data_IF_604300839543
#
_entry.id   IF_604300839543
#
_cell.length_a   1.000
_cell.length_b   1.000
_cell.length_c   1.000
_cell.angle_alpha   90.00
_cell.angle_beta   90.00
_cell.angle_gamma   90.00
#
_symmetry.space_group_name_H-M   'P 1'
#
loop_
_entity.id
_entity.type
_entity.pdbx_description
1 polymer ?
#
# COMPACT_ATOMS: atom_id res chain seq x y z
N UNK A 1 46.12 -0.44 -20.97
CA UNK A 1 45.37 -1.51 -20.67
C UNK A 1 45.15 -0.88 -19.53
N UNK A 2 43.90 -0.47 -18.98
CA UNK A 2 43.65 0.37 -18.42
C UNK A 2 41.97 1.07 -18.51
N UNK A 3 41.45 1.16 -19.31
CA UNK A 3 40.44 2.46 -19.46
C UNK A 3 39.16 1.54 -19.25
N UNK A 4 38.98 0.15 -19.45
CA UNK A 4 37.92 -0.82 -19.96
C UNK A 4 37.74 -1.26 -19.06
N UNK A 5 37.92 -1.24 -17.28
CA UNK A 5 37.69 -1.76 -15.95
C UNK A 5 36.76 -0.35 -15.23
N UNK A 6 36.81 0.38 -16.00
CA UNK A 6 36.08 1.11 -15.08
C UNK A 6 34.69 1.38 -15.55
N UNK A 7 33.97 1.21 -17.35
CA UNK A 7 32.83 0.90 -17.54
C UNK A 7 32.32 0.11 -17.11
N UNK A 8 33.03 -1.35 -16.58
CA UNK A 8 32.39 -2.52 -16.27
C UNK A 8 31.51 -2.18 -14.71
N UNK A 9 31.87 -1.19 -14.00
CA UNK A 9 31.68 -1.04 -12.44
C UNK A 9 30.41 -0.13 -12.51
N UNK A 10 30.35 0.52 -13.39
CA UNK A 10 28.93 1.51 -14.08
C UNK A 10 27.59 1.22 -14.55
N UNK A 11 27.72 -0.06 -14.42
CA UNK A 11 26.04 -1.09 -15.36
C UNK A 11 25.77 -1.67 -13.94
N UNK A 12 26.48 -2.04 -12.70
CA UNK A 12 25.77 -2.83 -11.83
C UNK A 12 24.41 -2.69 -10.53
N UNK A 13 24.39 -1.06 -10.70
CA UNK A 13 23.44 -0.29 -9.63
C UNK A 13 21.77 0.31 -10.31
N UNK A 14 21.30 -0.36 -11.23
CA UNK A 14 20.13 -0.50 -11.94
C UNK A 14 19.01 -1.57 -11.89
N UNK A 15 18.95 -2.61 -11.24
CA UNK A 15 18.14 -3.67 -10.47
C UNK A 15 16.82 -3.28 -10.21
N UNK A 16 16.04 -1.61 -10.76
CA UNK A 16 15.21 -1.78 -10.36
C UNK A 16 14.02 -3.14 -10.34
N UNK A 17 14.22 -3.65 -8.27
CA UNK A 17 13.28 -4.95 -8.65
C UNK A 17 11.96 -4.56 -8.30
N UNK A 18 11.41 -4.81 -9.54
CA UNK A 18 10.24 -4.93 -9.48
C UNK A 18 9.56 -5.88 -8.86
N UNK A 19 9.65 -6.39 -7.80
CA UNK A 19 8.70 -7.12 -6.77
C UNK A 19 7.32 -7.56 -6.80
N UNK A 20 6.82 -8.46 -7.82
CA UNK A 20 5.76 -8.98 -8.07
C UNK A 20 5.03 -9.04 -6.53
N UNK A 21 3.97 -8.52 -6.52
CA UNK A 21 3.51 -8.23 -5.23
C UNK A 21 2.60 -9.38 -5.01
N UNK A 22 2.64 -10.10 -5.14
CA UNK A 22 2.31 -11.66 -4.97
C UNK A 22 1.66 -11.58 -3.07
N UNK A 23 0.19 -10.95 -3.02
CA UNK A 23 -0.27 -10.75 -1.60
C UNK A 23 0.05 -9.06 -1.56
N UNK A 24 -2.04 -8.93 -0.75
CA UNK A 24 -1.48 -6.77 -1.06
C UNK A 24 -1.10 -6.90 0.61
N UNK A 25 -0.23 -7.18 0.57
CA UNK A 25 0.51 -6.83 1.75
C UNK A 25 0.93 -5.23 2.50
N UNK A 26 0.30 -4.78 3.50
CA UNK A 26 0.66 -3.41 3.64
C UNK A 26 2.11 -2.69 3.80
N UNK A 27 2.89 -2.01 3.28
CA UNK A 27 3.65 -1.74 3.52
C UNK A 27 3.92 -0.94 5.31
N UNK A 28 5.36 -0.75 5.59
CA UNK A 28 5.82 -0.16 6.73
C UNK A 28 4.88 1.23 7.11
N UNK A 29 5.52 2.07 5.42
CA UNK A 29 4.62 3.26 5.59
C UNK A 29 3.12 3.33 6.14
N UNK A 30 2.55 2.59 5.31
CA UNK A 30 0.70 2.32 5.24
C UNK A 30 0.31 1.83 6.36
N UNK A 31 1.35 0.80 7.44
CA UNK A 31 1.01 0.79 8.56
C UNK A 31 0.32 1.65 9.58
N UNK A 32 1.30 2.88 9.26
CA UNK A 32 1.25 4.01 10.19
C UNK A 32 -0.10 5.06 9.69
N UNK A 33 0.18 4.85 8.42
CA UNK A 33 -1.00 6.13 7.85
C UNK A 33 -2.35 5.49 8.27
N UNK A 34 -3.27 6.71 7.78
CA UNK A 34 -4.24 6.90 7.47
C UNK A 34 -4.97 5.62 7.02
N UNK A 35 -6.14 4.79 7.14
CA UNK A 35 -6.96 4.70 8.28
C UNK A 35 -6.24 4.24 10.08
N UNK A 36 -5.14 3.81 9.60
CA UNK A 36 -5.10 2.96 10.77
C UNK A 36 -4.48 4.10 11.87
N UNK A 37 -4.17 5.11 11.48
CA UNK A 37 -3.64 5.79 12.66
C UNK A 37 -4.89 7.09 13.09
N UNK A 38 -5.23 7.16 14.26
CA UNK A 38 -6.39 8.65 14.03
C UNK A 38 -5.21 9.59 13.72
N UNK A 39 -6.56 10.30 12.78
CA UNK A 39 -6.20 12.02 12.37
C UNK A 39 -7.31 12.64 13.20
N UNK A 40 -6.98 13.72 13.40
CA UNK A 40 -7.86 14.72 13.93
C UNK A 40 -9.22 14.98 13.57
N UNK A 41 -10.48 15.35 13.57
CA UNK A 41 -11.36 15.41 12.93
C UNK A 41 -11.64 16.99 12.15
N UNK A 42 -11.33 16.60 11.31
CA UNK A 42 -11.22 17.38 9.95
C UNK A 42 -10.08 17.65 9.63
N UNK A 43 -9.20 16.80 9.87
CA UNK A 43 -7.59 16.94 9.10
C UNK A 43 -7.40 15.82 8.38
N UNK A 44 -8.26 15.17 7.88
CA UNK A 44 -7.84 13.88 6.67
C UNK A 44 -7.77 14.95 5.67
N UNK A 45 -6.19 14.64 5.11
CA UNK A 45 -5.37 15.31 4.06
C UNK A 45 -5.86 14.55 2.35
N UNK A 46 -6.09 15.10 1.50
CA UNK A 46 -6.39 14.87 0.46
C UNK A 46 -5.35 13.78 -0.27
N UNK A 47 -4.18 13.55 0.56
CA UNK A 47 -3.46 12.80 0.22
C UNK A 47 -3.40 10.96 0.79
N UNK A 48 -3.93 11.73 2.57
CA UNK A 48 -4.14 10.84 2.99
C UNK A 48 -5.58 9.43 2.55
N UNK A 49 -6.45 10.17 2.08
CA UNK A 49 -7.91 9.80 1.26
C UNK A 49 -7.61 8.77 0.06
N UNK A 50 -6.87 9.76 -0.53
CA UNK A 50 -6.14 9.17 -1.53
C UNK A 50 -5.13 7.68 -1.59
N UNK A 51 -4.67 7.71 -0.57
CA UNK A 51 -3.79 6.48 -0.24
C UNK A 51 -4.77 5.35 0.06
N UNK A 52 -5.68 5.61 1.11
CA UNK A 52 -6.82 4.89 1.48
C UNK A 52 -7.09 4.88 -0.03
N UNK A 53 -7.90 5.26 -0.87
CA UNK A 53 -8.33 4.91 -2.05
C UNK A 53 -7.77 3.87 -2.72
N UNK A 54 -6.24 3.97 -2.76
CA UNK A 54 -6.01 2.96 -3.64
C UNK A 54 -5.41 1.55 -2.65
N UNK A 55 -5.83 1.54 -1.50
CA UNK A 55 -5.75 0.62 -1.03
C UNK A 55 -7.31 -0.47 -0.83
N UNK A 56 -7.71 0.26 -0.83
CA UNK A 56 -9.20 -0.20 -1.21
C UNK A 56 -9.47 -0.89 -2.42
N UNK A 57 -8.94 -0.19 -3.91
CA UNK A 57 -9.37 0.10 -5.16
C UNK A 57 -8.29 -1.66 -5.19
N UNK A 58 -7.07 -1.71 -4.65
CA UNK A 58 -6.84 -3.03 -4.77
C UNK A 58 -6.77 -3.51 -4.25
N UNK A 59 -7.85 -3.83 -3.37
CA UNK A 59 -8.70 -5.09 -3.10
C UNK A 59 -10.22 -5.05 -3.29
N UNK A 60 -10.41 -4.37 -4.82
CA UNK A 60 -11.56 -4.93 -5.55
C UNK A 60 -12.35 -3.76 -5.35
N UNK A 61 -12.60 -2.44 -4.40
CA UNK A 61 -13.17 -1.54 -4.76
C UNK A 61 -13.20 -0.71 -5.82
N UNK A 62 -14.51 -0.74 -6.25
CA UNK A 62 -15.08 0.31 -7.86
C UNK A 62 -15.39 1.42 -7.93
N UNK A 63 -14.87 2.65 -7.74
CA UNK A 63 -15.41 3.49 -7.20
C UNK A 63 -16.42 4.19 -8.80
N UNK A 64 -17.43 4.45 -8.14
CA UNK A 64 -18.43 5.14 -9.41
C UNK A 64 -18.75 4.06 -10.49
N UNK A 65 -18.82 3.01 -9.99
CA UNK A 65 -19.52 1.40 -10.97
C UNK A 65 -21.01 1.03 -10.45
N UNK A 66 -21.35 1.99 -9.42
CA UNK A 66 -22.51 1.52 -8.65
C UNK A 66 -23.77 1.92 -8.83
N UNK A 67 -23.88 2.64 -9.85
CA UNK A 67 -25.45 3.26 -10.30
C UNK A 67 -26.34 3.95 -9.63
N UNK A 68 -25.67 5.16 -8.63
CA UNK A 68 -26.68 5.58 -7.59
C UNK A 68 -26.81 4.87 -6.19
N UNK A 69 -25.93 3.25 -6.02
CA UNK A 69 -26.68 2.29 -4.73
C UNK A 69 -25.17 2.51 -4.28
N UNK A 70 -25.06 2.37 -2.83
CA UNK A 70 -24.24 2.75 -2.04
C UNK A 70 -23.58 1.43 -2.30
N UNK A 71 -22.23 1.53 -2.63
CA UNK A 71 -21.01 0.21 -2.94
C UNK A 71 -21.08 -1.20 -2.03
N UNK A 72 -21.21 -2.42 -2.40
CA UNK A 72 -21.15 -3.35 -1.84
C UNK A 72 -19.48 -3.63 -1.97
N UNK A 73 -19.06 -3.65 -2.85
CA UNK A 73 -17.54 -4.04 -2.88
C UNK A 73 -16.69 -2.91 -2.00
N UNK A 74 -17.23 -1.86 -1.49
CA UNK A 74 -16.17 -1.04 -0.43
C UNK A 74 -16.30 -1.50 0.54
N UNK A 75 -17.13 -2.44 1.25
CA UNK A 75 -17.66 -3.28 2.57
C UNK A 75 -16.65 -4.26 2.72
N UNK A 76 -16.58 -5.35 1.46
CA UNK A 76 -15.27 -6.35 1.23
C UNK A 76 -14.33 -5.74 1.26
N UNK A 77 -13.83 -4.71 0.65
CA UNK A 77 -12.50 -4.11 0.60
C UNK A 77 -11.93 -3.74 1.80
N UNK A 78 -12.51 -2.97 2.61
CA UNK A 78 -12.73 -2.44 3.98
C UNK A 78 -12.18 -3.50 4.74
N UNK A 79 -13.45 -4.71 4.77
CA UNK A 79 -12.95 -5.88 5.72
C UNK A 79 -11.52 -6.66 5.12
N UNK A 80 -11.19 -6.81 3.57
CA UNK A 80 -9.95 -6.83 3.45
C UNK A 80 -8.80 -6.29 3.79
N UNK A 81 -8.90 -4.86 3.58
CA UNK A 81 -7.86 -3.98 4.30
C UNK A 81 -7.26 -3.92 5.87
N UNK A 82 -8.71 -4.27 6.50
CA UNK A 82 -8.35 -4.73 7.55
C UNK A 82 -7.98 -6.13 8.64
N UNK A 83 -7.68 -7.31 7.48
CA UNK A 83 -7.43 -8.11 7.93
C UNK A 83 -6.00 -8.12 7.37
N UNK A 84 -5.50 -7.53 6.30
CA UNK A 84 -3.74 -7.32 6.09
C UNK A 84 -3.22 -6.40 6.73
N UNK A 85 -4.28 -5.24 7.41
CA UNK A 85 -3.80 -4.60 8.66
C UNK A 85 -3.54 -5.50 9.84
N UNK A 86 -4.32 -6.35 9.97
CA UNK A 86 -4.60 -7.77 11.44
C UNK A 86 -2.79 -8.02 10.94
N UNK A 87 -2.59 -8.51 10.02
CA UNK A 87 -1.93 -9.44 9.74
C UNK A 87 -0.30 -8.87 9.21
N UNK A 88 0.02 -8.02 8.60
CA UNK A 88 0.99 -6.85 8.62
C UNK A 88 1.44 -6.51 9.50
N UNK A 89 0.60 -5.51 10.18
CA UNK A 89 0.61 -4.36 11.03
C UNK A 89 0.60 -5.12 12.67
N UNK A 90 0.06 -5.68 13.06
CA UNK A 90 -0.30 -6.21 13.99
C UNK A 90 0.49 -7.07 15.05
N UNK A 91 0.31 -8.35 13.63
CA UNK A 91 1.23 -9.35 14.32
C UNK A 91 2.80 -9.30 14.02
N UNK A 92 3.71 -8.86 13.09
CA UNK A 92 4.69 -8.15 13.44
C UNK A 92 5.27 -7.43 14.46
N UNK A 93 4.59 -6.72 14.92
CA UNK A 93 4.92 -6.00 16.75
C UNK A 93 4.79 -7.02 17.65
N UNK A 94 4.38 -8.02 17.70
CA UNK A 94 4.19 -8.54 18.93
C UNK A 94 5.73 -9.52 19.11
N UNK A 95 6.98 -9.86 18.65
CA UNK A 95 7.89 -10.15 18.67
C UNK A 95 8.68 -9.52 19.59
N UNK A 96 8.32 -9.90 21.16
CA UNK A 96 9.46 -9.19 22.63
C UNK A 96 8.89 -10.47 23.46
#
# INVERSE_FOLDING_TARGET
MGANLRYLAALAAATVSLTAHAGLHLTPAQCRGYPFRHVAPGKVTHAQLMNELGELEARGYRPGDDEGTYPADLQAAQKALSADYSADCLKLHRKT
#
